data_IF_955470258535
#
_entry.id   IF_955470258535
#
_cell.length_a   1.000
_cell.length_b   1.000
_cell.length_c   1.000
_cell.angle_alpha   90.00
_cell.angle_beta   90.00
_cell.angle_gamma   90.00
#
_symmetry.space_group_name_H-M   'P 1'
#
loop_
_entity.id
_entity.type
_entity.pdbx_description
1 polymer ?
#
# COMPACT_ATOMS: atom_id res chain seq x y z
N UNK A 1 27.04 -33.10 3.67
CA UNK A 1 26.14 -32.32 4.85
C UNK A 1 25.16 -31.72 4.25
N UNK A 2 24.12 -32.51 4.44
CA UNK A 2 22.25 -32.13 4.01
C UNK A 2 22.05 -30.50 4.18
N UNK A 3 22.12 -30.43 3.02
CA UNK A 3 20.94 -29.43 2.71
C UNK A 3 19.42 -29.11 2.62
N UNK A 4 19.31 -29.89 3.25
CA UNK A 4 17.53 -30.00 3.46
C UNK A 4 17.16 -29.61 5.30
N UNK A 5 16.66 -28.55 4.90
CA UNK A 5 15.46 -27.40 5.85
C UNK A 5 16.46 -26.69 6.28
N UNK A 6 15.85 -25.54 4.95
CA UNK A 6 16.48 -23.67 5.54
C UNK A 6 14.99 -23.54 5.22
N UNK A 7 13.70 -23.98 5.86
CA UNK A 7 12.67 -23.40 6.06
C UNK A 7 13.03 -22.34 7.43
N UNK A 8 13.60 -21.50 7.19
CA UNK A 8 13.65 -20.12 8.09
C UNK A 8 12.63 -19.67 9.17
N UNK A 9 11.62 -18.87 8.03
CA UNK A 9 10.02 -18.22 8.57
C UNK A 9 9.10 -19.33 9.34
N UNK A 10 8.16 -19.63 10.19
CA UNK A 10 7.82 -20.07 10.92
C UNK A 10 6.28 -20.67 9.64
N UNK A 11 6.44 -21.99 9.37
CA UNK A 11 5.03 -22.18 8.85
C UNK A 11 3.52 -21.46 8.68
N UNK A 12 3.31 -21.73 10.00
CA UNK A 12 1.94 -20.71 10.57
C UNK A 12 1.86 -19.41 9.91
N UNK A 13 3.35 -18.23 10.22
CA UNK A 13 3.21 -17.26 9.05
C UNK A 13 3.03 -17.52 7.80
N UNK A 14 4.23 -18.13 6.97
CA UNK A 14 3.49 -18.32 5.60
C UNK A 14 2.47 -18.75 5.24
N UNK A 15 1.71 -19.57 5.54
CA UNK A 15 0.10 -19.85 5.59
C UNK A 15 -0.49 -18.41 5.77
N UNK A 16 -0.49 -18.09 6.87
CA UNK A 16 -1.26 -16.74 7.29
C UNK A 16 -1.17 -15.37 5.96
N UNK A 17 0.15 -15.34 5.89
CA UNK A 17 0.48 -14.24 4.59
C UNK A 17 0.13 -14.78 3.51
N UNK A 18 0.67 -15.82 2.39
CA UNK A 18 0.07 -16.08 1.73
C UNK A 18 -1.59 -15.99 1.43
N UNK A 19 -2.27 -16.31 2.20
CA UNK A 19 -3.82 -16.41 2.16
C UNK A 19 -4.33 -15.62 2.39
N UNK A 20 -4.40 -14.60 3.53
CA UNK A 20 -5.06 -13.84 4.19
C UNK A 20 -4.36 -12.71 4.25
N UNK A 21 -3.16 -12.22 3.55
CA UNK A 21 -2.37 -10.82 3.74
C UNK A 21 -3.12 -9.92 2.02
N UNK A 22 -3.16 -8.92 2.17
CA UNK A 22 -3.29 -8.05 1.28
C UNK A 22 -2.45 -8.28 0.05
N UNK A 23 -2.67 -8.60 -1.44
CA UNK A 23 -2.09 -9.24 -2.29
C UNK A 23 -0.88 -8.12 -2.39
N UNK A 24 -0.42 -7.14 -2.10
CA UNK A 24 0.42 -6.46 -2.21
C UNK A 24 1.74 -7.15 -1.34
N UNK A 25 1.39 -7.45 -0.56
CA UNK A 25 2.31 -8.18 0.51
C UNK A 25 2.59 -9.44 0.22
N UNK A 26 1.30 -9.96 -0.27
CA UNK A 26 1.54 -11.50 -0.22
C UNK A 26 2.27 -12.12 -1.35
N UNK A 27 1.63 -11.22 -2.41
CA UNK A 27 2.42 -12.12 -3.84
C UNK A 27 3.80 -11.87 -4.27
N UNK A 28 4.68 -10.27 -3.66
CA UNK A 28 5.90 -10.45 -3.08
C UNK A 28 6.30 -11.58 -1.99
N UNK A 29 5.94 -11.54 -0.87
CA UNK A 29 6.09 -12.98 -0.04
C UNK A 29 5.66 -14.47 -0.77
N UNK A 30 5.12 -14.54 -1.68
CA UNK A 30 5.62 -16.06 -1.99
C UNK A 30 6.74 -15.97 -3.43
N UNK A 31 6.92 -14.92 -3.52
CA UNK A 31 8.53 -15.08 -4.55
C UNK A 31 9.71 -15.45 -4.04
N UNK A 32 9.28 -14.33 -2.45
CA UNK A 32 10.38 -15.04 -1.33
C UNK A 32 10.49 -16.53 -1.04
N UNK A 33 9.63 -17.24 -1.64
CA UNK A 33 9.14 -18.59 -1.22
C UNK A 33 9.66 -19.74 -2.32
N UNK A 34 10.02 -18.98 -3.25
CA UNK A 34 10.33 -19.94 -4.62
C UNK A 34 11.57 -20.52 -4.91
N UNK A 35 11.86 -21.60 -5.48
CA UNK A 35 13.43 -21.78 -5.45
C UNK A 35 14.59 -21.23 -5.62
N UNK A 36 14.34 -20.21 -6.62
CA UNK A 36 15.46 -19.09 -7.21
C UNK A 36 15.56 -18.17 -5.90
N UNK A 37 14.33 -18.14 -4.57
CA UNK A 37 14.82 -16.84 -3.95
C UNK A 37 15.37 -17.87 -2.14
N UNK A 38 15.24 -19.03 -1.89
CA UNK A 38 15.53 -20.18 -1.22
C UNK A 38 17.05 -19.92 -0.80
N UNK A 39 18.19 -19.91 -1.33
CA UNK A 39 18.69 -19.34 -1.08
C UNK A 39 19.82 -18.39 -0.29
N UNK A 40 20.30 -18.52 1.04
CA UNK A 40 20.56 -17.38 1.49
C UNK A 40 21.57 -16.36 0.87
N UNK A 41 21.14 -15.05 -0.28
CA UNK A 41 21.80 -14.97 -0.96
C UNK A 41 21.44 -13.55 -1.86
N UNK A 42 22.34 -12.72 -2.74
CA UNK A 42 21.97 -11.29 -2.51
C UNK A 42 20.07 -11.41 -3.04
N UNK A 43 20.02 -12.28 -3.52
CA UNK A 43 18.61 -12.35 -4.60
C UNK A 43 17.48 -12.20 -3.15
N UNK A 44 17.47 -13.56 -1.99
CA UNK A 44 16.86 -13.78 -1.03
C UNK A 44 17.11 -12.37 -0.41
N UNK A 45 17.93 -11.51 -0.32
CA UNK A 45 18.68 -10.21 0.56
C UNK A 45 17.52 -8.69 -0.24
N UNK A 46 17.67 -9.00 -1.31
CA UNK A 46 17.07 -7.91 -1.99
C UNK A 46 15.29 -8.52 -2.08
N UNK A 47 15.23 -9.69 -2.04
CA UNK A 47 13.14 -9.56 -1.91
C UNK A 47 13.02 -9.51 -0.62
N UNK A 48 13.49 -10.11 0.64
CA UNK A 48 13.62 -9.53 1.72
C UNK A 48 13.05 -7.72 1.70
N UNK A 49 13.92 -6.87 1.69
CA UNK A 49 14.06 -5.85 1.64
C UNK A 49 12.89 -4.94 0.33
N UNK A 50 12.25 -5.76 -0.50
CA UNK A 50 11.41 -5.30 -1.23
C UNK A 50 9.87 -5.85 -0.77
N UNK A 51 10.14 -6.72 -0.25
CA UNK A 51 9.02 -7.22 0.99
C UNK A 51 8.49 -5.99 2.10
N UNK A 52 9.48 -5.73 2.78
CA UNK A 52 9.73 -4.61 3.83
C UNK A 52 9.12 -3.51 3.11
N UNK A 53 9.79 -2.90 1.58
CA UNK A 53 9.57 -1.84 1.33
C UNK A 53 7.47 -1.45 0.58
N UNK A 54 7.27 -2.56 0.63
CA UNK A 54 6.06 -2.81 -0.11
C UNK A 54 4.81 -2.61 0.90
N UNK A 55 5.52 -3.24 1.77
CA UNK A 55 4.43 -3.16 3.13
C UNK A 55 4.00 -2.09 3.59
N UNK A 56 5.39 -1.13 3.81
CA UNK A 56 5.19 0.23 4.16
C UNK A 56 4.96 0.85 3.32
N UNK A 57 4.90 0.65 2.45
CA UNK A 57 4.92 2.01 1.63
C UNK A 57 3.09 1.22 1.27
N UNK A 58 2.22 0.12 0.77
CA UNK A 58 1.30 -0.13 1.26
C UNK A 58 0.52 0.45 2.41
N UNK A 59 1.22 0.27 3.45
CA UNK A 59 0.41 0.79 4.97
C UNK A 59 0.38 2.25 5.04
N UNK A 60 1.57 2.60 4.35
CA UNK A 60 1.03 4.34 4.22
C UNK A 60 0.62 5.21 3.61
N UNK A 61 0.02 3.82 2.55
CA UNK A 61 -1.03 4.61 1.28
C UNK A 61 -1.98 4.45 2.26
N UNK A 62 -2.65 3.25 2.90
CA UNK A 62 -3.99 3.38 3.33
C UNK A 62 -3.88 4.33 4.87
N UNK A 63 -3.04 4.68 5.51
CA UNK A 63 -2.79 5.79 6.47
C UNK A 63 -2.98 7.52 5.44
N UNK A 64 -3.01 7.16 4.16
CA UNK A 64 -2.89 8.77 3.48
C UNK A 64 -4.67 8.87 3.19
N UNK A 65 -4.99 7.54 2.50
CA UNK A 65 -6.35 7.44 2.08
C UNK A 65 -7.57 7.91 3.74
N UNK A 66 -6.81 7.02 3.96
CA UNK A 66 -8.20 7.58 5.88
C UNK A 66 -7.79 9.26 6.31
N UNK A 67 -6.39 9.42 6.16
CA UNK A 67 -6.32 10.97 6.34
C UNK A 67 -7.09 11.82 5.59
N UNK A 68 -7.31 11.69 4.51
CA UNK A 68 -8.04 12.58 3.41
C UNK A 68 -9.27 11.93 3.35
N UNK A 69 -10.01 11.50 3.65
CA UNK A 69 -11.24 10.90 4.35
C UNK A 69 -11.68 11.57 5.52
N UNK A 70 -11.19 11.41 6.39
CA UNK A 70 -11.67 12.39 7.48
C UNK A 70 -11.21 13.66 7.87
N UNK A 71 -10.20 14.54 6.72
CA UNK A 71 -10.10 15.81 6.42
C UNK A 71 -11.29 16.15 6.06
N UNK A 72 -11.44 15.73 4.80
CA UNK A 72 -12.53 16.02 4.36
C UNK A 72 -13.80 16.16 4.84
N UNK A 73 -14.06 15.12 5.64
CA UNK A 73 -15.28 14.84 6.80
C UNK A 73 -15.22 15.95 8.11
N UNK A 74 -13.43 16.73 7.65
CA UNK A 74 -13.66 18.22 8.58
C UNK A 74 -13.11 17.57 9.81
N UNK A 75 -12.77 16.34 10.49
CA UNK A 75 -12.92 15.59 11.48
C UNK A 75 -10.77 15.73 12.03
N UNK A 76 -10.18 15.83 11.07
CA UNK A 76 -8.74 15.99 11.28
C UNK A 76 -8.52 17.26 10.56
N UNK A 77 -7.59 17.86 11.60
CA UNK A 77 -6.44 19.05 11.12
C UNK A 77 -5.09 18.58 11.26
N UNK A 78 -4.71 18.96 9.54
CA UNK A 78 -3.35 18.28 9.64
C UNK A 78 -1.87 19.47 9.73
N UNK A 79 -1.03 19.43 10.74
CA UNK A 79 -0.84 20.42 10.99
C UNK A 79 0.21 21.04 10.26
N UNK A 80 0.44 22.43 10.40
CA UNK A 80 1.51 22.48 8.92
C UNK A 80 2.98 22.21 8.94
N UNK A 81 3.21 21.71 9.79
CA UNK A 81 5.09 20.75 9.98
C UNK A 81 4.84 19.79 8.90
N UNK A 82 3.74 19.10 9.30
CA UNK A 82 3.26 17.78 8.09
C UNK A 82 3.42 18.23 6.36
N UNK A 83 2.56 19.47 6.33
CA UNK A 83 1.83 20.40 5.40
C UNK A 83 3.32 20.40 4.57
N UNK A 84 3.92 20.76 4.78
CA UNK A 84 5.87 21.51 4.84
C UNK A 84 6.58 20.03 4.18
N UNK A 85 6.57 19.16 4.93
CA UNK A 85 7.14 17.96 4.51
C UNK A 85 6.54 17.04 3.38
N UNK A 86 5.30 16.94 3.56
CA UNK A 86 4.33 16.27 2.71
C UNK A 86 5.29 16.20 1.49
N UNK A 87 5.35 17.12 0.58
CA UNK A 87 6.01 17.57 -1.12
C UNK A 87 7.15 16.43 -0.92
N UNK A 88 8.01 16.46 0.32
CA UNK A 88 9.00 15.62 0.29
C UNK A 88 9.46 14.46 -0.01
N UNK A 89 8.40 14.15 1.19
CA UNK A 89 8.40 12.99 1.60
C UNK A 89 7.11 12.06 0.08
N UNK A 90 6.35 12.53 -0.49
CA UNK A 90 5.00 11.79 -1.11
C UNK A 90 5.89 12.05 -2.48
N UNK A 91 6.61 12.89 -3.17
CA UNK A 91 7.10 12.78 -4.87
C UNK A 91 7.54 12.12 -5.17
N UNK A 92 8.89 11.70 -4.47
CA UNK A 92 10.42 11.02 -4.56
C UNK A 92 10.46 10.37 -3.65
N UNK A 93 9.02 8.78 -3.58
CA UNK A 93 9.46 8.47 -2.15
C UNK A 93 10.90 7.15 -1.70
N UNK A 94 11.17 6.74 -0.90
CA UNK A 94 12.08 6.25 -0.49
C UNK A 94 11.91 5.29 1.13
N UNK A 95 12.08 4.67 0.94
CA UNK A 95 12.09 3.87 2.08
C UNK A 95 11.19 4.18 3.54
N UNK A 96 12.63 5.12 3.57
CA UNK A 96 12.44 5.58 5.11
C UNK A 96 11.78 6.62 4.96
N UNK A 97 11.18 7.64 4.02
CA UNK A 97 10.25 8.32 3.37
C UNK A 97 9.28 7.66 3.75
N UNK A 98 8.23 6.23 2.91
CA UNK A 98 7.38 5.80 3.55
C UNK A 98 7.11 5.77 5.05
N UNK A 99 7.70 5.14 5.43
CA UNK A 99 8.16 4.95 7.23
C UNK A 99 7.82 5.89 7.53
N UNK A 100 8.18 7.78 7.38
CA UNK A 100 8.40 8.72 8.06
C UNK A 100 6.28 9.13 7.77
N UNK A 101 6.05 9.12 6.61
CA UNK A 101 4.91 9.39 5.80
C UNK A 101 3.63 8.43 6.80
N UNK A 102 3.96 7.04 7.25
CA UNK A 102 3.07 6.49 7.71
C UNK A 102 3.21 6.85 9.61
N UNK A 103 4.03 7.28 9.96
CA UNK A 103 3.89 7.60 11.12
C UNK A 103 3.54 9.23 11.53
N UNK A 104 3.83 9.80 10.51
CA UNK A 104 3.34 11.28 10.56
C UNK A 104 1.94 11.03 10.94
N UNK A 105 1.32 10.78 9.89
CA UNK A 105 -0.12 10.37 9.60
C UNK A 105 -0.40 9.64 10.58
N UNK A 106 -0.11 8.71 11.55
CA UNK A 106 -0.43 7.98 12.43
C UNK A 106 -0.77 9.18 13.85
N UNK A 107 0.40 9.59 13.93
CA UNK A 107 0.49 11.05 14.78
C UNK A 107 -0.45 11.89 14.45
N UNK A 108 -1.36 12.33 13.52
CA UNK A 108 -2.07 13.30 13.29
C UNK A 108 -3.56 12.76 14.17
N UNK A 109 -3.64 11.49 13.84
CA UNK A 109 -5.06 10.44 14.06
C UNK A 109 -5.08 10.93 15.95
N UNK A 110 -3.76 10.28 16.35
CA UNK A 110 -3.68 10.49 17.83
C UNK A 110 -3.75 11.98 18.23
N UNK A 111 -3.31 13.15 17.91
CA UNK A 111 -3.20 14.40 18.28
C UNK A 111 -4.72 15.08 18.07
N UNK A 112 -5.47 14.49 16.57
CA UNK A 112 -6.85 15.05 16.68
C UNK A 112 -7.53 14.01 17.60
N UNK A 113 -7.34 13.20 18.37
CA UNK A 113 -8.14 12.35 18.97
C UNK A 113 -9.45 11.72 18.32
N UNK A 114 -9.09 10.90 16.78
CA UNK A 114 -9.66 10.37 15.96
C UNK A 114 -9.62 8.58 15.94
N UNK A 115 -9.98 8.41 15.78
CA UNK A 115 -9.81 6.73 15.24
C UNK A 115 -9.88 6.74 13.91
N UNK A 116 -8.68 5.72 13.38
CA UNK A 116 -8.51 5.24 12.29
C UNK A 116 -9.19 4.20 11.86
N UNK A 117 -8.97 3.84 10.74
CA UNK A 117 -10.32 2.93 10.40
C UNK A 117 -9.53 1.82 10.37
N UNK A 118 -8.20 1.70 10.70
CA UNK A 118 -7.51 0.23 10.85
C UNK A 118 -6.90 0.27 12.16
N UNK A 119 -7.89 0.22 13.34
CA UNK A 119 -7.75 0.46 14.31
C UNK A 119 -6.38 0.19 15.44
N UNK A 120 -5.94 -0.75 14.63
CA UNK A 120 -4.68 -1.60 15.82
C UNK A 120 -3.23 -0.22 14.74
N UNK A 121 -3.39 -0.47 13.32
CA UNK A 121 -2.38 0.49 13.36
C UNK A 121 -1.59 1.45 13.73
N UNK A 122 -2.13 1.98 14.76
CA UNK A 122 -1.76 2.98 15.92
C UNK A 122 -0.65 2.20 16.90
N UNK A 123 -1.19 1.25 17.02
CA UNK A 123 -0.27 -0.03 18.20
C UNK A 123 0.87 -0.69 17.55
N UNK A 124 0.40 -1.20 16.51
CA UNK A 124 1.02 -1.42 15.45
C UNK A 124 2.24 -1.04 14.73
N UNK A 125 2.50 0.03 15.05
CA UNK A 125 3.54 1.09 14.29
C UNK A 125 4.14 1.77 15.46
N UNK A 126 3.79 2.72 16.65
CA UNK A 126 4.13 4.03 17.71
C UNK A 126 3.84 2.84 18.81
N UNK A 127 4.66 3.16 20.02
CA UNK A 127 4.14 2.96 21.15
C UNK A 127 4.05 4.15 21.99
N UNK A 128 2.75 4.65 21.94
CA UNK A 128 2.67 5.83 22.42
C UNK A 128 3.18 7.11 22.16
N UNK A 129 3.06 8.29 22.44
CA UNK A 129 3.77 9.72 21.39
C UNK A 129 5.18 9.73 21.10
N UNK A 130 6.17 8.89 21.60
CA UNK A 130 7.42 9.00 21.68
C UNK A 130 8.57 8.23 21.73
N UNK A 131 7.63 6.84 21.73
CA UNK A 131 8.15 5.68 21.67
C UNK A 131 7.93 4.96 20.11
N UNK A 132 9.23 4.04 19.82
CA UNK A 132 9.21 3.36 18.57
C UNK A 132 8.90 1.74 19.17
N UNK A 133 7.77 1.71 18.63
CA UNK A 133 7.57 -0.05 18.23
C UNK A 133 8.60 -0.91 18.00
N UNK A 134 8.40 -2.06 18.08
CA UNK A 134 9.38 -2.75 17.70
C UNK A 134 9.49 -3.26 15.90
N UNK A 135 7.70 -3.22 15.64
CA UNK A 135 8.04 -2.77 14.08
C UNK A 135 8.51 -1.95 13.04
N UNK A 136 7.96 -1.03 14.04
CA UNK A 136 9.16 0.51 13.54
C UNK A 136 10.52 0.51 13.65
N UNK A 137 11.24 -0.21 14.84
CA UNK A 137 12.39 -0.27 14.69
C UNK A 137 13.02 -1.50 13.44
N UNK A 138 11.76 -2.62 13.31
CA UNK A 138 12.32 -3.40 12.54
C UNK A 138 12.00 -2.55 10.94
N UNK A 139 11.39 -2.38 10.65
CA UNK A 139 11.75 -1.26 9.78
C UNK A 139 12.12 -0.14 8.65
N UNK A 140 13.20 0.36 10.11
CA UNK A 140 13.92 0.99 10.49
C UNK A 140 15.52 0.59 10.28
N UNK A 141 15.56 -0.88 10.83
CA UNK A 141 16.87 -1.88 10.37
C UNK A 141 16.94 -2.28 8.89
N UNK A 142 15.67 -2.18 8.60
CA UNK A 142 15.62 -2.88 6.90
C UNK A 142 16.19 -1.63 6.35
N UNK A 143 15.70 -0.36 6.56
CA UNK A 143 15.84 0.80 5.84
C UNK A 143 17.35 0.78 5.82
N UNK A 144 18.33 0.64 7.10
CA UNK A 144 19.59 0.67 7.22
C UNK A 144 20.53 -0.29 6.45
N UNK A 145 20.02 -1.81 6.35
CA UNK A 145 20.59 -2.34 5.83
C UNK A 145 20.16 -2.01 3.76
N UNK A 146 19.46 -2.18 3.86
CA UNK A 146 18.99 -1.02 2.39
C UNK A 146 20.44 -0.07 1.84
N UNK A 147 20.50 0.90 2.55
CA UNK A 147 21.16 2.16 2.32
C UNK A 147 22.21 1.36 2.15
N UNK A 148 22.92 0.41 3.43
CA UNK A 148 24.38 0.44 3.36
C UNK A 148 24.73 -0.70 2.35
N UNK A 149 23.23 -1.89 1.70
CA UNK A 149 23.64 -2.06 0.49
C UNK A 149 24.18 -1.28 -0.96
N UNK A 150 23.30 -0.34 -0.68
CA UNK A 150 22.99 1.02 -1.90
C UNK A 150 24.75 1.81 -2.23
N UNK A 151 25.09 1.90 -1.03
CA UNK A 151 26.72 2.95 -0.74
C UNK A 151 27.75 1.94 -0.17
N UNK A 152 27.57 0.60 -1.37
CA UNK A 152 29.01 -0.32 -1.33
C UNK A 152 29.89 -0.52 -0.14
N UNK A 153 28.08 -0.38 1.38
CA UNK A 153 29.60 -0.08 2.19
C UNK A 153 29.61 -1.47 3.07
N UNK A 154 29.32 -2.51 2.89
CA UNK A 154 29.11 -4.12 3.36
C UNK A 154 30.61 -4.47 2.16
N UNK A 155 30.97 -5.37 2.57
CA UNK A 155 31.99 -6.09 2.50
C UNK A 155 30.90 -7.44 1.60
N UNK A 156 31.09 -7.34 0.03
CA UNK A 156 30.59 -8.50 -0.67
C UNK A 156 31.65 -10.03 -0.65
N UNK A 157 31.21 -10.07 0.61
CA UNK A 157 31.44 -11.69 0.55
C UNK A 157 30.32 -12.62 0.75
N UNK A 158 30.46 -13.74 0.36
CA UNK A 158 29.07 -14.56 0.55
C UNK A 158 28.71 -14.94 2.14
N UNK A 159 29.73 -15.18 3.37
CA UNK A 159 28.84 -14.87 4.43
C UNK A 159 28.41 -13.62 4.89
N UNK A 160 29.55 -12.80 5.01
CA UNK A 160 28.56 -11.07 4.91
C UNK A 160 26.82 -10.82 4.58
N UNK A 161 26.80 -11.58 3.13
CA UNK A 161 25.38 -11.54 2.53
C UNK A 161 24.15 -12.58 3.41
N UNK A 162 24.97 -13.93 4.01
CA UNK A 162 23.84 -14.85 4.53
C UNK A 162 24.22 -14.03 5.38
N UNK A 163 24.81 -13.34 6.76
CA UNK A 163 24.44 -12.59 7.67
C UNK A 163 23.18 -11.89 7.91
N UNK A 164 23.44 -11.12 6.77
CA UNK A 164 22.36 -10.06 6.70
C UNK A 164 20.86 -10.29 5.90
N UNK A 165 20.83 -11.81 5.42
CA UNK A 165 20.16 -12.18 4.55
C UNK A 165 18.98 -12.78 6.54
N UNK A 166 19.51 -13.33 7.29
CA UNK A 166 19.24 -14.03 8.74
C UNK A 166 19.08 -13.27 9.15
N UNK A 167 19.61 -11.58 9.40
CA UNK A 167 19.28 -10.39 10.00
C UNK A 167 17.83 -9.87 9.76
N UNK A 168 17.68 -9.82 8.21
CA UNK A 168 16.62 -8.89 7.29
C UNK A 168 15.55 -9.73 7.99
N UNK A 169 15.63 -11.03 7.51
CA UNK A 169 14.66 -12.01 7.72
C UNK A 169 14.04 -12.16 9.11
N UNK A 170 14.72 -12.16 10.17
CA UNK A 170 13.83 -11.63 11.52
C UNK A 170 13.48 -10.95 11.71
N UNK A 171 13.98 -9.41 10.99
CA UNK A 171 12.96 -8.39 11.19
C UNK A 171 11.71 -8.21 9.98
N UNK A 172 11.57 -9.03 8.76
CA UNK A 172 10.60 -9.43 8.26
C UNK A 172 9.44 -10.53 8.89
N UNK A 173 10.10 -10.85 9.51
CA UNK A 173 9.42 -11.93 10.90
C UNK A 173 8.65 -10.85 11.71
N UNK A 174 9.48 -10.15 12.03
CA UNK A 174 8.69 -9.32 13.45
C UNK A 174 7.47 -8.63 12.40
N UNK A 175 7.53 -7.73 11.89
CA UNK A 175 6.71 -6.71 10.62
C UNK A 175 5.71 -7.85 10.01
N UNK A 176 5.88 -8.94 9.67
CA UNK A 176 4.68 -9.82 9.48
C UNK A 176 3.81 -10.59 10.57
N UNK A 177 4.44 -10.83 11.81
CA UNK A 177 3.77 -11.92 12.53
C UNK A 177 2.68 -10.13 13.23
N UNK A 178 2.84 -9.52 13.66
CA UNK A 178 2.62 -8.32 14.19
C UNK A 178 1.95 -7.72 13.19
N UNK A 179 1.81 -8.04 11.88
CA UNK A 179 0.55 -7.24 11.40
C UNK A 179 -0.62 -8.14 10.49
N UNK A 180 -0.80 -9.27 11.36
CA UNK A 180 -1.71 -10.52 11.56
C UNK A 180 -3.29 -9.75 11.54
N UNK A 181 -3.29 -8.43 12.97
CA UNK A 181 -4.42 -8.15 12.49
C UNK A 181 -4.92 -7.70 11.05
N UNK A 182 -4.41 -7.55 10.32
CA UNK A 182 -4.54 -7.31 8.76
C UNK A 182 -5.75 -8.08 8.34
N UNK A 183 -5.74 -9.06 8.54
CA UNK A 183 -6.17 -10.48 8.05
C UNK A 183 -7.95 -10.46 8.60
N UNK A 184 -8.11 -9.63 9.26
CA UNK A 184 -9.66 -8.83 9.35
C UNK A 184 -10.48 -8.28 8.70
N UNK A 185 -9.26 -7.61 7.85
CA UNK A 185 -9.92 -6.23 6.80
C UNK A 185 -9.89 -7.07 5.75
N UNK A 186 -11.53 -6.90 5.19
CA UNK A 186 -11.32 -7.68 3.30
C UNK A 186 -10.73 -6.43 2.68
N UNK A 187 -9.97 -6.68 1.61
CA UNK A 187 -9.44 -5.60 0.74
C UNK A 187 -10.13 -5.95 -1.00
N UNK A 188 -11.49 -5.03 -1.31
CA UNK A 188 -12.13 -5.67 -1.66
C UNK A 188 -11.94 -4.59 -3.32
N UNK A 189 -12.02 -5.07 -4.80
CA UNK A 189 -12.55 -4.25 -5.92
C UNK A 189 -13.28 -4.78 -6.14
N UNK A 190 -14.11 -3.02 -6.41
CA UNK A 190 -15.19 -2.84 -6.82
C UNK A 190 -15.92 -2.79 -8.20
N UNK A 191 -16.30 -3.04 -8.87
CA UNK A 191 -15.95 -3.11 -10.36
C UNK A 191 -16.70 -2.38 -11.38
N UNK A 192 -17.96 -2.99 -11.06
CA UNK A 192 -19.32 -2.20 -11.60
C UNK A 192 -20.76 -2.14 -10.25
N UNK A 193 -21.60 -1.00 -10.90
CA UNK A 193 -22.96 -1.01 -9.86
C UNK A 193 -24.33 -0.87 -11.32
N UNK A 194 -24.46 -2.05 -10.81
CA UNK A 194 -25.81 -2.36 -11.72
C UNK A 194 -26.87 -1.59 -11.03
N UNK A 195 -27.47 -0.15 -11.46
CA UNK A 195 -28.76 0.45 -10.86
C UNK A 195 -29.66 0.02 -11.56
N UNK A 196 -31.25 -0.63 -10.74
CA UNK A 196 -32.81 -0.84 -11.30
C UNK A 196 -33.13 0.08 -10.65
N UNK A 197 -33.67 1.03 -11.86
CA UNK A 197 -34.88 2.05 -11.04
C UNK A 197 -35.75 1.93 -12.28
N UNK A 198 -36.83 1.20 -11.42
CA UNK A 198 -37.92 1.14 -11.67
C UNK A 198 -39.22 2.21 -11.59
N UNK A 199 -39.90 3.07 -12.47
CA UNK A 199 -40.79 4.38 -12.02
C UNK A 199 -42.06 3.63 -11.00
N UNK A 200 -41.96 4.37 -10.00
CA UNK A 200 -42.40 4.57 -8.73
C UNK A 200 -41.50 3.21 -7.57
N UNK A 201 -40.68 3.19 -7.87
CA UNK A 201 -39.81 2.36 -6.84
C UNK A 201 -38.61 2.95 -6.68
N UNK A 202 -38.36 2.52 -5.41
CA UNK A 202 -36.92 3.07 -4.64
C UNK A 202 -35.48 2.63 -5.73
N UNK A 203 -34.68 2.73 -6.04
CA UNK A 203 -33.26 2.26 -6.68
C UNK A 203 -32.51 1.41 -6.19
N UNK A 204 -32.67 0.18 -6.80
CA UNK A 204 -32.19 -0.76 -6.08
C UNK A 204 -30.08 -0.79 -7.04
N UNK A 205 -29.47 -1.31 -6.00
CA UNK A 205 -28.04 -1.00 -6.18
C UNK A 205 -27.45 -2.06 -6.25
N UNK A 206 -26.92 -3.04 -7.63
CA UNK A 206 -26.43 -4.48 -7.49
C UNK A 206 -25.07 -4.01 -7.86
N UNK A 207 -24.07 -4.40 -6.73
CA UNK A 207 -22.44 -4.55 -7.20
C UNK A 207 -21.83 -5.48 -6.94
N UNK A 208 -20.91 -5.27 -8.36
CA UNK A 208 -19.78 -6.33 -8.23
C UNK A 208 -18.45 -6.21 -7.47
N UNK A 209 -18.18 -7.10 -6.35
CA UNK A 209 -17.00 -7.17 -5.64
C UNK A 209 -16.47 -8.50 -6.37
N UNK A 210 -14.86 -8.05 -5.68
CA UNK A 210 -13.68 -8.87 -6.20
C UNK A 210 -12.96 -8.98 -4.74
N UNK A 211 -12.56 -10.00 -4.16
CA UNK A 211 -11.36 -10.13 -3.40
C UNK A 211 -9.92 -9.95 -3.84
N UNK A 212 -9.69 -8.70 -3.15
CA UNK A 212 -7.77 -8.24 -3.76
C UNK A 212 -6.57 -9.52 -2.37
N UNK A 213 -6.86 -10.36 -2.35
CA UNK A 213 -5.74 -11.03 -1.10
C UNK A 213 -5.25 -11.89 -1.71
N UNK A 214 -4.52 -12.84 -0.68
CA UNK A 214 -3.43 -13.30 -1.67
C UNK A 214 -3.75 -14.96 -2.05
N UNK A 215 -4.77 -15.27 -1.78
CA UNK A 215 -5.27 -16.90 -2.37
C UNK A 215 -5.45 -16.36 -4.00
N UNK A 216 -6.36 -15.89 -4.03
CA UNK A 216 -7.15 -15.71 -5.28
C UNK A 216 -6.14 -15.21 -6.43
N UNK A 217 -6.05 -16.01 -7.61
CA UNK A 217 -5.45 -16.01 -8.72
C UNK A 217 -6.00 -15.38 -9.76
N UNK A 218 -7.22 -15.12 -9.77
CA UNK A 218 -8.62 -14.64 -10.70
C UNK A 218 -9.29 -13.83 -9.98
N UNK A 219 -9.70 -12.60 -10.37
CA UNK A 219 -10.69 -11.74 -9.78
C UNK A 219 -12.09 -12.51 -9.83
N UNK A 220 -12.42 -13.18 -8.32
CA UNK A 220 -13.57 -14.18 -8.70
C UNK A 220 -14.82 -13.38 -8.53
N UNK A 221 -15.30 -12.70 -9.38
CA UNK A 221 -16.64 -11.24 -9.11
C UNK A 221 -18.30 -12.36 -8.34
N UNK A 222 -18.32 -11.50 -7.03
CA UNK A 222 -19.40 -11.86 -6.54
C UNK A 222 -20.27 -10.97 -6.50
N UNK A 223 -21.66 -11.19 -6.40
CA UNK A 223 -22.80 -9.77 -6.50
C UNK A 223 -23.53 -10.07 -5.30
N UNK A 224 -23.58 -8.55 -4.83
CA UNK A 224 -24.27 -8.03 -3.86
C UNK A 224 -25.02 -7.23 -3.83
N UNK A 225 -26.17 -6.75 -2.85
CA UNK A 225 -26.81 -5.58 -3.07
C UNK A 225 -27.06 -4.89 -2.02
N UNK A 226 -26.62 -3.76 -2.11
CA UNK A 226 -26.26 -2.76 -0.77
C UNK A 226 -27.54 -1.60 -1.36
N UNK A 227 -27.64 -0.59 0.09
CA UNK A 227 -28.24 0.72 0.15
C UNK A 227 -28.27 1.75 -0.69
N UNK A 228 -26.89 1.83 -0.91
CA UNK A 228 -26.37 2.66 -1.73
C UNK A 228 -25.47 2.64 -2.79
N UNK A 229 -24.91 3.93 -3.48
CA UNK A 229 -24.06 3.91 -4.39
C UNK A 229 -22.52 3.56 -3.82
N UNK A 230 -21.52 2.68 -4.58
CA UNK A 230 -19.98 2.89 -4.09
C UNK A 230 -19.38 3.36 -5.16
N UNK A 231 -18.18 4.28 -5.34
CA UNK A 231 -17.43 4.53 -5.67
C UNK A 231 -16.75 3.28 -6.65
N UNK A 232 -16.59 3.32 -8.07
CA UNK A 232 -16.74 2.74 -9.17
C UNK A 232 -15.75 2.54 -10.36
N UNK A 233 -14.90 2.32 -10.51
CA UNK A 233 -13.99 0.86 -10.32
C UNK A 233 -13.04 1.67 -8.99
N UNK A 234 -13.14 0.67 -8.08
CA UNK A 234 -12.33 1.14 -6.80
C UNK A 234 -11.49 0.08 -5.91
N UNK A 235 -10.47 0.49 -5.34
CA UNK A 235 -10.01 -0.57 -4.23
C UNK A 235 -10.71 -0.12 -3.19
N UNK A 236 -11.25 -1.02 -2.22
CA UNK A 236 -11.78 -0.75 -0.97
C UNK A 236 -11.30 -1.48 0.52
N UNK A 237 -11.19 -0.78 1.61
CA UNK A 237 -11.12 -1.94 2.78
C UNK A 237 -12.31 -1.72 3.63
N UNK A 238 -12.69 -2.90 3.76
CA UNK A 238 -13.90 -3.36 4.59
C UNK A 238 -13.81 -3.77 6.04
N UNK A 239 -14.36 -3.70 7.10
CA UNK A 239 -14.48 -4.65 8.49
C UNK A 239 -15.90 -4.49 8.41
N UNK A 240 -15.77 -6.14 8.12
CA UNK A 240 -17.47 -6.80 8.51
C UNK A 240 -18.56 -6.32 7.18
N UNK A 241 -19.12 -5.12 7.23
CA UNK A 241 -20.31 -4.65 6.38
C UNK A 241 -19.84 -4.00 5.55
N UNK A 242 -19.49 -4.12 3.42
CA UNK A 242 -19.29 -3.30 2.78
C UNK A 242 -19.44 -2.30 2.65
N UNK A 243 -21.13 -1.76 3.75
CA UNK A 243 -21.70 -0.36 3.55
C UNK A 243 -20.78 0.89 4.50
N UNK A 244 -19.69 0.03 5.42
CA UNK A 244 -18.57 0.71 5.98
C UNK A 244 -17.41 0.50 5.49
N UNK A 245 -16.50 1.36 4.56
CA UNK A 245 -15.46 1.07 3.76
C UNK A 245 -14.24 2.65 3.61
N UNK A 246 -13.13 1.94 3.33
CA UNK A 246 -12.05 2.95 3.42
C UNK A 246 -11.97 2.99 1.58
N UNK A 247 -12.24 4.04 0.97
CA UNK A 247 -11.94 4.06 -0.31
C UNK A 247 -10.33 4.44 -0.65
N UNK A 248 -9.44 3.53 -1.17
CA UNK A 248 -7.81 3.97 -1.82
C UNK A 248 -7.72 4.66 -2.71
N UNK A 249 -8.73 4.68 -3.67
CA UNK A 249 -8.27 5.61 -4.94
C UNK A 249 -7.98 6.95 -4.62
N UNK A 250 -7.05 7.54 -5.15
CA UNK A 250 -6.38 7.17 -6.15
C UNK A 250 -5.06 6.72 -5.97
N UNK A 251 -4.92 6.33 -4.72
CA UNK A 251 -3.49 6.04 -4.52
C UNK A 251 -3.14 3.82 -4.55
N UNK A 252 -4.19 3.19 -4.69
CA UNK A 252 -3.97 2.10 -4.94
C UNK A 252 -5.40 1.77 -6.22
N UNK A 253 -5.23 1.96 -7.70
CA UNK A 253 -6.83 1.74 -8.24
C UNK A 253 -6.47 0.51 -8.89
N UNK A 254 -7.45 -0.08 -9.82
CA UNK A 254 -7.76 -1.13 -10.56
C UNK A 254 -7.48 -0.42 -12.54
N UNK A 255 -6.94 -1.06 -13.10
CA UNK A 255 -6.71 -0.98 -14.32
C UNK A 255 -6.39 -1.69 -14.91
N UNK A 256 -7.19 -2.04 -16.42
CA UNK A 256 -6.95 -3.32 -17.03
C UNK A 256 -6.23 -2.56 -18.84
N UNK A 257 -5.71 -1.22 -18.47
CA UNK A 257 -5.27 -0.48 -19.84
C UNK A 257 -3.85 -0.35 -19.89
N UNK A 258 -3.07 -1.49 -18.95
CA UNK A 258 -1.70 -1.48 -18.81
C UNK A 258 -1.02 -2.31 -19.74
N UNK A 259 0.17 -2.44 -20.23
CA UNK A 259 0.84 -3.18 -20.74
C UNK A 259 0.85 -4.53 -21.24
N UNK A 260 -0.02 -4.59 -22.54
CA UNK A 260 -0.65 -6.07 -22.65
C UNK A 260 -1.62 -5.93 -22.17
N UNK A 261 -2.87 -5.28 -21.66
CA UNK A 261 -3.92 -5.03 -21.19
C UNK A 261 -5.00 -6.35 -20.43
N UNK A 262 -3.78 -6.44 -19.59
CA UNK A 262 -3.64 -7.20 -18.59
C UNK A 262 -3.94 -6.27 -17.47
N UNK A 263 -5.28 -6.83 -16.46
CA UNK A 263 -6.02 -6.23 -15.48
C UNK A 263 -5.23 -6.46 -14.16
N UNK A 264 -4.75 -5.57 -13.58
CA UNK A 264 -4.21 -5.38 -12.43
C UNK A 264 -4.76 -4.30 -11.77
N UNK A 265 -4.54 -4.41 -10.26
CA UNK A 265 -4.03 -3.36 -9.13
C UNK A 265 -2.92 -2.75 -9.04
N UNK A 266 -2.68 -1.30 -9.14
CA UNK A 266 -1.81 -0.52 -9.21
C UNK A 266 -1.46 0.18 -7.93
N UNK A 267 -0.32 0.13 -7.50
CA UNK A 267 -0.27 0.74 -6.13
C UNK A 267 0.83 2.11 -6.56
N UNK A 268 0.48 3.18 -6.01
CA UNK A 268 0.86 4.47 -5.76
C UNK A 268 2.68 4.18 -5.68
N UNK A 269 3.56 5.00 -6.58
CA UNK A 269 4.90 4.83 -5.95
C UNK A 269 5.46 6.69 -6.04
N UNK A 270 5.03 7.07 -6.96
CA UNK A 270 5.85 8.61 -6.79
C UNK A 270 5.46 9.42 -8.08
N UNK A 271 5.41 10.65 -8.20
CA UNK A 271 4.86 11.51 -9.23
C UNK A 271 6.54 12.92 -9.43
N UNK A 272 6.77 12.57 -10.69
CA UNK A 272 7.68 13.21 -11.34
C UNK A 272 6.99 14.22 -11.97
N UNK A 273 7.35 16.13 -11.85
CA UNK A 273 6.23 16.57 -12.79
C UNK A 273 6.27 16.30 -14.64
N UNK A 274 7.99 16.04 -14.54
CA UNK A 274 8.27 15.74 -15.80
C UNK A 274 8.43 14.17 -16.43
N UNK A 275 8.16 13.11 -15.62
CA UNK A 275 8.18 11.81 -15.71
C UNK A 275 6.83 10.99 -15.37
N UNK A 276 5.87 12.30 -14.97
CA UNK A 276 4.73 11.76 -15.05
C UNK A 276 4.29 11.12 -13.70
N UNK A 277 2.95 10.32 -13.60
CA UNK A 277 2.50 9.69 -12.19
C UNK A 277 3.33 8.36 -12.51
N UNK A 278 3.69 7.77 -11.68
CA UNK A 278 3.95 6.02 -11.54
C UNK A 278 3.41 5.21 -10.77
N UNK A 279 2.75 4.38 -10.77
CA UNK A 279 2.58 3.22 -9.98
C UNK A 279 3.09 1.58 -9.95
N UNK A 280 2.82 0.84 -9.59
CA UNK A 280 3.79 -0.42 -9.17
C UNK A 280 2.58 -1.55 -9.85
N UNK A 281 2.58 -2.52 -10.74
CA UNK A 281 1.87 -3.55 -10.53
C UNK A 281 2.12 -4.28 -9.49
N UNK A 282 0.55 -4.35 -9.36
CA UNK A 282 0.44 -5.24 -7.97
C UNK A 282 0.55 -7.24 -7.77
N UNK A 283 -0.21 -7.62 -9.18
CA UNK A 283 -1.00 -9.39 -9.32
C UNK A 283 -0.07 -9.37 -10.24
N UNK A 284 -0.32 -9.08 -11.61
CA UNK A 284 -0.21 -9.77 -13.24
C UNK A 284 0.96 -9.25 -13.87
N UNK A 285 1.65 -8.09 -13.20
CA UNK A 285 3.03 -7.96 -14.05
C UNK A 285 2.68 -6.81 -14.65
N UNK A 286 3.99 -6.43 -15.27
CA UNK A 286 3.71 -5.16 -16.27
C UNK A 286 3.49 -4.06 -15.98
N UNK A 287 4.02 -2.95 -17.11
CA UNK A 287 4.76 -1.39 -16.16
C UNK A 287 3.12 -0.82 -16.71
N UNK A 288 3.06 0.22 -16.15
CA UNK A 288 1.30 0.90 -15.95
C UNK A 288 2.43 2.43 -16.08
N UNK A 289 1.28 2.87 -17.24
CA UNK A 289 2.28 4.26 -17.64
C UNK A 289 0.85 4.80 -17.76
N UNK A 290 0.06 5.74 -17.39
CA UNK A 290 -0.77 6.60 -16.47
C UNK A 290 -1.18 7.64 -17.82
N UNK A 291 -0.42 8.11 -18.59
CA UNK A 291 -0.07 8.78 -19.72
C UNK A 291 -0.61 8.66 -21.00
N UNK A 292 -0.66 6.74 -21.10
CA UNK A 292 -1.22 6.07 -22.38
C UNK A 292 -2.74 5.67 -21.87
N UNK A 293 -3.36 6.22 -20.90
CA UNK A 293 -4.42 5.27 -20.75
C UNK A 293 -5.69 6.16 -20.82
N UNK A 294 -6.59 6.07 -20.90
CA UNK A 294 -8.16 6.81 -20.88
C UNK A 294 -8.01 7.39 -20.13
N UNK A 295 -8.07 6.69 -18.79
CA UNK A 295 -8.59 7.23 -17.61
C UNK A 295 -7.28 8.48 -16.99
N UNK A 296 -6.37 8.57 -18.13
CA UNK A 296 -5.16 9.36 -17.13
C UNK A 296 -6.06 10.83 -16.37
N UNK A 297 -6.41 11.71 -17.27
CA UNK A 297 -7.10 12.94 -16.81
C UNK A 297 -8.11 12.77 -15.65
N UNK A 298 -8.74 11.54 -15.45
CA UNK A 298 -9.73 11.68 -14.16
C UNK A 298 -8.76 10.92 -13.05
N UNK A 299 -7.51 9.92 -13.53
CA UNK A 299 -6.76 9.66 -12.56
C UNK A 299 -5.96 10.83 -11.81
N UNK A 300 -5.22 11.81 -12.86
CA UNK A 300 -4.68 12.91 -12.66
C UNK A 300 -5.63 13.76 -11.52
N UNK A 301 -6.50 14.39 -11.83
CA UNK A 301 -7.67 15.20 -11.69
C UNK A 301 -7.68 14.39 -9.56
N UNK A 302 -7.99 13.33 -9.72
CA UNK A 302 -8.09 12.73 -8.54
C UNK A 302 -6.94 13.10 -7.67
N UNK A 303 -6.02 12.31 -7.95
CA UNK A 303 -4.10 12.60 -7.35
C UNK A 303 -4.21 14.16 -7.07
N UNK A 304 -4.45 14.92 -7.61
CA UNK A 304 -4.50 16.54 -8.01
C UNK A 304 -5.40 16.58 -6.18
N UNK A 305 -6.42 16.11 -6.39
CA UNK A 305 -7.72 16.62 -4.48
C UNK A 305 -6.60 15.92 -3.74
N UNK A 306 -5.61 14.77 -4.03
CA UNK A 306 -5.05 14.38 -3.06
C UNK A 306 -3.92 15.53 -2.48
N UNK A 307 -3.27 16.41 -3.06
CA UNK A 307 -2.63 17.33 -3.22
C UNK A 307 -3.07 18.27 -2.78
N UNK A 308 -4.21 18.45 -3.40
CA UNK A 308 -5.36 19.47 -2.43
C UNK A 308 -5.95 19.40 -1.15
N UNK A 309 -6.06 18.09 -0.34
CA UNK A 309 -6.05 18.24 0.91
C UNK A 309 -4.64 17.89 1.74
N UNK A 310 -3.78 17.69 1.27
CA UNK A 310 -2.52 17.33 2.14
C UNK A 310 -1.61 18.39 1.97
N UNK A 311 -1.25 18.82 1.27
CA UNK A 311 0.03 19.67 0.87
C UNK A 311 -0.31 21.09 1.33
N UNK A 312 0.91 21.80 0.84
CA UNK A 312 0.44 23.10 0.64
C UNK A 312 -0.09 24.04 -0.06
N UNK A 313 -0.54 25.12 -0.08
CA UNK A 313 -1.94 25.39 -1.79
C UNK A 313 -0.61 25.90 -2.26
N UNK A 314 0.90 26.25 -2.01
CA UNK A 314 1.81 26.39 -3.08
C UNK A 314 2.26 25.49 -3.88
N UNK A 315 1.95 24.38 -3.14
CA UNK A 315 2.61 23.03 -3.71
C UNK A 315 1.63 22.33 -5.00
N UNK A 316 0.47 22.30 -4.37
CA UNK A 316 -0.71 22.12 -5.50
C UNK A 316 -0.62 23.34 -6.59
N UNK A 317 -0.77 24.08 -6.40
CA UNK A 317 -0.69 24.97 -7.64
C UNK A 317 0.42 24.65 -8.07
N UNK A 318 1.71 24.50 -7.89
CA UNK A 318 2.50 24.04 -8.88
C UNK A 318 2.09 22.75 -9.80
N UNK A 319 1.92 21.80 -8.84
CA UNK A 319 1.16 20.56 -9.46
C UNK A 319 0.27 21.03 -10.95
N UNK A 320 -0.78 21.88 -10.22
CA UNK A 320 -1.58 22.37 -11.02
C UNK A 320 -1.82 22.86 -12.44
N UNK A 321 -0.83 23.85 -12.18
CA UNK A 321 -0.13 24.75 -13.70
C UNK A 321 1.01 23.84 -14.20
N UNK A 322 0.93 22.43 -14.01
CA UNK A 322 1.91 21.49 -14.77
C UNK A 322 1.24 20.93 -15.61
N UNK A 323 -0.31 20.60 -15.36
CA UNK A 323 -0.88 20.15 -15.86
C UNK A 323 -1.65 20.27 -16.98
N UNK A 324 -2.03 22.41 -16.70
CA UNK A 324 -2.38 22.83 -17.78
C UNK A 324 -1.83 23.26 -18.75
N UNK A 325 -0.35 22.72 -19.22
CA UNK A 325 0.57 22.25 -20.26
C UNK A 325 0.77 21.44 -20.89
N UNK A 326 -0.38 20.16 -20.80
CA UNK A 326 -0.11 18.51 -21.06
C UNK A 326 -1.61 18.81 -21.81
#
# INVERSE_FOLDING_TARGET
MNCNNLILMDRHLINEVENRYPYPIASEFRVLNTEEYLKPDSNRLKQILQIGEITIQFLAVVVLSDLIEQNNKKRIFLPESFKNEFFKNFFKTTFGKWTALMRDGIKIFIDNNVEMYINELPNYFILGRNSESETQKAFNSLTTIRNRIAHDSIENTSKSIQNLCFEAEAFLETILNNLSFISNYYFLYVGNVSVKNFRWNDPSFTHSFSEVIGHTSKFSAYLKKLSGLLNTPAIIITKGKEENYLNLDPLVIYSDEGENHIPDVFLYIDWDIKKGIKYRPVWNGGPFFLERTQNQHELTISLLKVIEFIAKEEDYNKFKVSLSNI
#
